data_IF_085651727663
#
_entry.id   IF_085651727663
#
_cell.length_a   1.000
_cell.length_b   1.000
_cell.length_c   1.000
_cell.angle_alpha   90.00
_cell.angle_beta   90.00
_cell.angle_gamma   90.00
#
_symmetry.space_group_name_H-M   'P 1'
#
loop_
_entity.id
_entity.type
_entity.pdbx_description
1 polymer ?
#
# COMPACT_ATOMS: atom_id res chain seq x y z
N UNK A 1 5.70 -4.04 17.72
CA UNK A 1 5.81 -2.64 17.00
C UNK A 1 5.93 -3.10 16.01
N UNK A 2 5.15 -2.30 14.45
CA UNK A 2 5.50 -2.67 13.98
C UNK A 2 6.47 -2.32 12.93
N UNK A 3 6.86 -3.15 11.57
CA UNK A 3 7.82 -2.61 10.90
C UNK A 3 6.94 -2.49 9.56
N UNK A 4 6.65 -1.19 9.32
CA UNK A 4 6.21 -0.78 7.81
C UNK A 4 7.03 -0.65 6.68
N UNK A 5 7.17 -1.08 5.42
CA UNK A 5 7.83 -0.77 4.28
C UNK A 5 6.67 0.31 3.35
N UNK A 6 7.47 1.84 3.17
CA UNK A 6 6.57 2.83 2.30
C UNK A 6 5.84 1.52 0.97
N UNK A 7 4.84 2.03 0.43
CA UNK A 7 3.97 1.79 -0.56
C UNK A 7 2.99 2.61 -0.82
N UNK A 8 2.96 2.60 -2.45
CA UNK A 8 1.33 4.38 -2.39
C UNK A 8 0.28 3.43 -3.19
N UNK A 9 -1.06 3.83 -2.42
CA UNK A 9 -2.19 3.80 -3.38
C UNK A 9 -2.07 5.10 -3.93
N UNK A 10 -2.50 4.60 -5.25
CA UNK A 10 -2.69 6.05 -6.62
C UNK A 10 -4.37 5.96 -6.81
N UNK A 11 -4.76 6.59 -6.28
CA UNK A 11 -6.24 6.78 -7.23
C UNK A 11 -6.35 7.37 -8.70
N UNK A 12 -6.43 7.14 -10.12
CA UNK A 12 -6.27 7.67 -11.10
C UNK A 12 -7.45 7.67 -12.11
N UNK A 13 -8.60 8.54 -11.64
CA UNK A 13 -9.38 8.70 -13.11
C UNK A 13 -9.13 9.23 -14.24
N UNK A 14 -10.10 8.65 -14.88
CA UNK A 14 -10.31 8.95 -16.73
C UNK A 14 -11.63 9.77 -16.76
N UNK A 15 -11.67 11.11 -17.32
CA UNK A 15 -13.35 11.77 -17.81
C UNK A 15 -12.79 12.18 -18.70
N UNK A 16 -13.62 12.68 -20.15
CA UNK A 16 -13.72 13.18 -21.35
C UNK A 16 -14.46 12.60 -22.18
N UNK A 17 -15.35 13.79 -22.74
CA UNK A 17 -16.08 13.38 -24.06
C UNK A 17 -15.60 12.60 -25.19
N UNK A 18 -15.46 11.60 -25.59
CA UNK A 18 -15.13 11.36 -26.87
C UNK A 18 -16.67 11.40 -27.71
N UNK A 19 -16.83 11.70 -28.97
CA UNK A 19 -17.55 11.64 -29.50
C UNK A 19 -17.17 10.48 -30.60
N UNK A 20 -17.74 9.59 -30.20
CA UNK A 20 -17.40 8.30 -31.52
C UNK A 20 -18.24 8.79 -33.02
N UNK A 21 -17.61 9.02 -33.87
CA UNK A 21 -17.40 9.07 -35.45
C UNK A 21 -17.45 7.52 -35.44
N UNK A 22 -18.73 6.65 -35.59
CA UNK A 22 -18.33 5.18 -36.20
C UNK A 22 -17.30 4.91 -37.36
N UNK A 23 -16.67 3.79 -37.90
CA UNK A 23 -16.47 3.48 -38.70
C UNK A 23 -15.19 2.64 -38.37
N UNK A 24 -15.14 1.30 -38.52
CA UNK A 24 -14.51 -0.30 -38.87
C UNK A 24 -12.93 -0.24 -38.15
N UNK A 25 -12.80 -1.03 -37.55
CA UNK A 25 -11.60 -1.84 -37.46
C UNK A 25 -10.55 -0.95 -35.87
N UNK A 26 -10.83 -1.43 -34.92
CA UNK A 26 -9.95 -1.37 -33.70
C UNK A 26 -8.26 -2.19 -33.84
N UNK A 27 -7.51 -1.43 -34.22
CA UNK A 27 -6.27 -2.62 -34.62
C UNK A 27 -5.65 -1.74 -32.88
N UNK A 28 -4.75 -3.21 -32.21
CA UNK A 28 -4.05 -2.84 -31.75
C UNK A 28 -3.31 -1.48 -30.21
N UNK A 29 -3.93 -1.71 -29.12
CA UNK A 29 -2.60 -1.51 -28.18
C UNK A 29 -1.50 -1.95 -28.68
N UNK A 30 -0.66 -1.20 -28.92
CA UNK A 30 0.69 -1.63 -29.04
C UNK A 30 1.69 -2.85 -27.86
N UNK A 31 0.88 -4.45 -27.86
CA UNK A 31 0.78 -5.23 -26.74
C UNK A 31 0.78 -4.85 -25.39
N UNK A 32 0.32 -3.99 -24.51
CA UNK A 32 0.85 -3.58 -23.34
C UNK A 32 2.54 -3.57 -23.27
N UNK A 33 2.94 -2.47 -24.40
CA UNK A 33 3.93 -2.05 -24.51
C UNK A 33 5.25 -2.78 -25.43
N UNK A 34 5.85 -2.05 -26.08
CA UNK A 34 6.73 -2.38 -27.50
C UNK A 34 7.42 -3.74 -27.52
N UNK A 35 7.66 -4.52 -28.26
CA UNK A 35 8.60 -6.00 -28.78
C UNK A 35 9.95 -5.50 -28.47
N UNK A 36 10.81 -4.79 -28.70
CA UNK A 36 11.92 -4.02 -28.29
C UNK A 36 12.66 -3.64 -27.13
N UNK A 37 11.82 -3.83 -25.98
CA UNK A 37 11.96 -3.01 -24.95
C UNK A 37 12.35 -3.93 -23.22
N UNK A 38 13.91 -3.77 -23.28
CA UNK A 38 14.08 -4.78 -21.65
C UNK A 38 13.71 -3.63 -21.08
N UNK A 39 12.54 -4.05 -20.14
CA UNK A 39 12.44 -3.69 -18.78
C UNK A 39 13.65 -4.17 -17.58
N UNK A 40 14.09 -2.42 -17.65
CA UNK A 40 15.70 -2.39 -16.36
C UNK A 40 15.54 -1.68 -15.44
N UNK A 41 14.31 -1.65 -14.76
CA UNK A 41 13.97 -1.14 -13.40
C UNK A 41 12.46 -1.29 -13.11
N UNK A 42 12.40 -1.76 -11.46
CA UNK A 42 11.26 -1.67 -10.74
C UNK A 42 11.54 -0.48 -10.19
N UNK A 43 10.36 0.04 -10.10
CA UNK A 43 10.54 1.32 -9.24
C UNK A 43 10.11 1.39 -7.72
N UNK A 44 10.63 1.53 -6.62
CA UNK A 44 10.84 1.56 -5.91
C UNK A 44 10.58 2.95 -5.09
N UNK A 45 10.51 2.64 -3.11
CA UNK A 45 10.31 3.77 -2.20
C UNK A 45 11.70 3.11 -1.23
N UNK A 46 13.00 2.98 -1.57
CA UNK A 46 13.91 2.17 -0.41
C UNK A 46 13.94 3.12 0.40
N UNK A 47 14.37 2.13 1.60
CA UNK A 47 14.50 2.84 2.98
C UNK A 47 15.98 1.74 3.62
N UNK A 48 16.10 2.52 4.72
CA UNK A 48 17.28 1.82 5.28
C UNK A 48 16.27 0.55 6.55
N UNK A 49 16.63 -0.34 6.92
CA UNK A 49 16.31 -1.12 7.79
C UNK A 49 15.27 -0.23 9.05
N UNK A 50 14.16 -0.75 9.76
CA UNK A 50 13.77 -0.39 10.31
C UNK A 50 14.04 0.05 12.24
N UNK A 51 14.97 -1.34 12.00
CA UNK A 51 16.33 -0.98 13.81
C UNK A 51 17.58 -1.49 13.35
N UNK A 52 17.94 -1.13 14.19
CA UNK A 52 19.36 -1.90 14.50
C UNK A 52 19.73 -2.99 14.11
N UNK A 53 19.96 -3.74 13.15
CA UNK A 53 20.42 -5.33 13.78
C UNK A 53 21.29 -5.86 12.64
N UNK A 54 21.86 -7.09 12.74
CA UNK A 54 22.96 -7.78 11.67
C UNK A 54 24.44 -6.85 11.61
N UNK A 55 24.74 -6.43 12.67
CA UNK A 55 25.83 -5.11 12.55
C UNK A 55 27.41 -6.01 12.28
N UNK A 56 27.19 -7.34 13.02
CA UNK A 56 28.40 -8.32 12.34
C UNK A 56 28.32 -8.45 10.77
N UNK A 57 26.82 -7.97 10.11
CA UNK A 57 27.22 -7.77 8.63
C UNK A 57 27.21 -6.53 7.91
N UNK A 58 26.35 -5.94 8.39
CA UNK A 58 26.37 -4.45 8.39
C UNK A 58 26.79 -3.22 8.60
N UNK A 59 27.33 -1.85 8.24
CA UNK A 59 27.97 -1.02 9.12
C UNK A 59 26.12 -0.39 9.82
N UNK A 60 26.26 -0.09 11.07
CA UNK A 60 25.12 0.70 12.38
C UNK A 60 24.24 1.89 11.64
N UNK A 61 25.45 2.49 10.63
CA UNK A 61 25.28 3.75 9.87
C UNK A 61 24.90 3.83 8.45
N UNK A 62 23.99 4.24 7.91
CA UNK A 62 23.47 3.54 6.30
C UNK A 62 23.77 5.12 5.72
N UNK A 63 24.93 5.05 4.99
CA UNK A 63 25.34 6.32 4.31
C UNK A 63 25.07 6.88 3.23
N UNK A 64 23.36 6.86 2.84
CA UNK A 64 22.81 6.82 2.07
C UNK A 64 21.70 8.07 1.44
N UNK A 65 21.70 8.84 2.51
CA UNK A 65 20.46 9.87 2.45
C UNK A 65 21.39 11.08 2.86
N UNK A 66 21.80 11.59 1.32
CA UNK A 66 22.32 13.11 1.25
C UNK A 66 21.48 14.66 1.66
N UNK A 67 20.58 13.98 1.42
CA UNK A 67 19.23 14.94 1.92
C UNK A 67 18.96 15.13 3.34
N UNK A 68 19.49 14.33 4.10
CA UNK A 68 19.40 14.30 5.27
C UNK A 68 20.34 15.69 6.26
N UNK A 69 21.16 16.16 5.44
CA UNK A 69 22.20 17.27 5.32
C UNK A 69 21.56 18.34 5.96
N UNK A 70 19.94 18.67 5.40
CA UNK A 70 19.09 19.65 5.29
C UNK A 70 17.42 19.48 6.37
N UNK A 71 17.80 19.71 7.32
CA UNK A 71 16.71 19.82 8.19
C UNK A 71 16.51 21.41 8.20
N UNK A 72 14.87 21.24 7.93
CA UNK A 72 14.04 22.83 8.18
C UNK A 72 13.69 23.04 9.11
N UNK A 73 14.41 23.75 10.25
CA UNK A 73 13.46 23.96 10.97
C UNK A 73 12.27 25.85 11.14
N UNK A 74 11.57 25.95 11.79
CA UNK A 74 10.98 26.92 11.82
C UNK A 74 11.13 27.13 13.24
N UNK A 75 11.59 28.77 13.31
CA UNK A 75 11.69 29.54 14.63
C UNK A 75 10.71 30.74 14.42
N UNK A 76 10.13 30.95 15.66
CA UNK A 76 8.88 31.70 15.83
C UNK A 76 9.30 32.89 16.47
N UNK A 77 9.91 34.09 15.68
CA UNK A 77 9.95 35.49 16.53
C UNK A 77 8.90 35.67 16.95
N UNK A 78 8.76 36.07 18.50
CA UNK A 78 7.52 36.80 19.05
C UNK A 78 7.68 38.23 19.34
N UNK A 79 7.03 39.20 18.89
CA UNK A 79 6.64 40.56 18.90
C UNK A 79 5.17 40.57 19.65
N UNK A 80 4.91 40.79 21.45
CA UNK A 80 4.20 40.53 21.71
C UNK A 80 3.46 39.14 22.36
N UNK A 81 1.99 39.10 21.61
CA UNK A 81 1.13 37.58 21.32
C UNK A 81 1.42 37.20 19.88
N UNK A 82 2.01 38.25 18.76
CA UNK A 82 2.29 37.90 17.24
C UNK A 82 3.15 37.68 17.18
N UNK A 83 3.05 35.75 16.60
CA UNK A 83 4.38 34.93 16.19
C UNK A 83 4.47 35.27 14.69
N UNK A 84 5.78 35.69 14.58
CA UNK A 84 6.43 35.60 13.19
C UNK A 84 7.22 34.48 12.69
N UNK A 85 6.82 33.54 12.32
CA UNK A 85 7.41 32.60 11.71
C UNK A 85 8.62 32.74 10.17
N UNK A 86 9.81 32.23 10.62
CA UNK A 86 10.34 32.00 9.62
C UNK A 86 11.42 31.01 9.56
N UNK A 87 11.66 29.85 8.36
CA UNK A 87 12.47 28.95 8.40
C UNK A 87 14.38 28.96 8.35
N UNK A 88 15.05 28.20 9.14
CA UNK A 88 15.86 28.36 9.13
C UNK A 88 17.03 27.09 8.44
N UNK A 89 17.76 26.69 7.57
CA UNK A 89 17.69 25.65 7.46
C UNK A 89 19.11 25.37 8.55
N UNK A 90 18.99 24.03 8.85
CA UNK A 90 20.15 23.02 9.73
C UNK A 90 21.02 22.44 9.25
N UNK A 91 22.10 22.54 9.15
CA UNK A 91 23.02 21.10 8.23
C UNK A 91 23.67 20.01 9.87
N UNK A 92 22.71 18.93 9.13
CA UNK A 92 22.76 18.00 10.29
C UNK A 92 24.29 17.14 9.78
N UNK A 93 25.17 17.03 11.01
CA UNK A 93 26.15 16.25 11.04
C UNK A 93 26.08 15.31 11.75
N UNK A 94 26.68 13.94 11.89
CA UNK A 94 26.66 12.75 12.41
C UNK A 94 28.49 12.87 12.90
N UNK A 95 28.31 13.12 14.40
CA UNK A 95 29.38 13.07 15.25
C UNK A 95 29.74 11.84 15.50
N UNK A 96 30.96 11.47 15.51
CA UNK A 96 32.22 9.69 15.55
C UNK A 96 32.86 10.51 16.60
N UNK A 97 33.30 9.75 17.57
CA UNK A 97 34.68 9.60 18.39
C UNK A 97 35.55 9.20 17.39
N UNK A 98 36.25 10.00 17.19
CA UNK A 98 37.91 9.38 15.89
C UNK A 98 37.67 9.36 14.80
N UNK A 99 36.39 9.65 13.76
CA UNK A 99 36.26 9.52 12.60
C UNK A 99 35.26 11.11 11.73
N UNK A 100 36.03 11.45 10.38
CA UNK A 100 35.72 12.40 10.13
C UNK A 100 33.99 11.68 9.62
N UNK A 101 33.51 13.15 9.69
CA UNK A 101 31.89 13.03 9.54
C UNK A 101 31.18 12.72 8.42
N UNK A 102 30.72 11.42 8.62
CA UNK A 102 29.71 11.22 7.48
C UNK A 102 28.02 12.35 7.23
N UNK A 103 28.42 12.78 6.27
CA UNK A 103 27.51 14.36 6.32
C UNK A 103 26.08 13.39 5.38
N UNK A 104 25.58 12.08 5.39
CA UNK A 104 24.63 11.71 4.74
C UNK A 104 23.95 10.29 5.16
N UNK A 105 24.44 10.28 6.67
CA UNK A 105 23.87 9.15 7.66
C UNK A 105 22.19 9.40 7.78
N UNK A 106 21.59 8.61 7.20
CA UNK A 106 20.19 7.66 7.15
C UNK A 106 19.96 7.30 8.97
N UNK A 107 18.30 7.58 9.26
CA UNK A 107 18.04 7.24 10.90
C UNK A 107 17.52 5.86 10.09
N UNK A 108 17.38 4.95 11.17
CA UNK A 108 16.37 3.59 10.59
C UNK A 108 15.49 3.71 10.51
N UNK A 109 14.57 3.16 9.03
CA UNK A 109 13.10 3.18 8.84
C UNK A 109 13.30 4.33 7.97
N UNK A 110 14.21 5.10 7.31
CA UNK A 110 14.45 6.47 6.85
C UNK A 110 14.60 6.07 4.87
N UNK A 111 13.47 6.84 4.16
CA UNK A 111 14.08 6.80 3.08
C UNK A 111 15.51 7.01 2.33
N UNK A 112 15.85 6.37 1.63
CA UNK A 112 17.23 7.24 1.30
C UNK A 112 17.27 7.33 -0.41
N UNK A 113 18.67 8.24 -0.65
CA UNK A 113 18.42 8.52 -2.25
C UNK A 113 18.42 7.88 -3.15
N UNK A 114 18.01 6.45 -3.10
CA UNK A 114 17.63 5.60 -4.11
C UNK A 114 16.32 5.70 -4.17
N UNK A 115 15.18 5.39 -2.83
CA UNK A 115 14.28 5.96 -2.80
C UNK A 115 13.48 6.87 -2.91
N UNK A 116 13.86 7.88 -3.09
CA UNK A 116 13.30 9.28 -3.51
C UNK A 116 13.76 9.56 -4.88
N UNK A 117 14.76 8.66 -5.30
CA UNK A 117 14.84 9.19 -6.80
C UNK A 117 14.12 8.10 -7.84
N UNK A 118 13.80 6.57 -7.10
CA UNK A 118 12.95 5.66 -7.79
C UNK A 118 11.32 6.39 -7.31
N UNK A 119 11.08 7.10 -6.21
CA UNK A 119 9.74 7.85 -5.96
C UNK A 119 9.46 8.88 -7.15
N UNK A 120 10.30 9.50 -7.60
CA UNK A 120 10.27 10.71 -8.83
C UNK A 120 10.23 9.68 -10.21
N UNK A 121 11.14 8.90 -10.38
CA UNK A 121 10.19 7.90 -11.49
C UNK A 121 9.13 7.52 -11.82
N UNK A 122 8.31 7.22 -10.56
CA UNK A 122 6.87 6.71 -10.77
C UNK A 122 6.43 7.68 -10.91
N UNK A 123 6.13 9.13 -10.27
CA UNK A 123 5.59 10.13 -10.71
C UNK A 123 6.11 11.16 -11.98
N UNK A 124 7.00 10.70 -12.83
CA UNK A 124 7.18 10.77 -14.22
C UNK A 124 6.67 9.92 -15.02
N UNK A 125 6.22 9.07 -14.63
CA UNK A 125 5.28 7.69 -14.94
C UNK A 125 4.40 7.94 -14.80
N UNK A 126 3.94 8.49 -13.80
CA UNK A 126 2.06 8.86 -13.69
C UNK A 126 1.74 10.35 -14.51
N UNK A 127 2.92 10.99 -14.71
CA UNK A 127 3.00 12.24 -15.67
C UNK A 127 2.78 11.58 -17.05
N UNK A 128 3.57 11.09 -17.85
CA UNK A 128 3.61 10.45 -18.85
C UNK A 128 2.10 9.95 -19.46
N UNK A 129 1.59 8.78 -18.45
CA UNK A 129 0.51 8.71 -19.12
C UNK A 129 -1.00 9.15 -18.52
N UNK A 130 -0.94 10.24 -17.74
CA UNK A 130 -2.47 10.91 -17.02
C UNK A 130 -2.07 12.74 -17.47
N UNK A 131 -0.58 12.95 -17.69
CA UNK A 131 -0.53 14.28 -18.46
C UNK A 131 -0.30 14.56 -19.77
N UNK A 132 0.33 13.46 -20.27
CA UNK A 132 1.54 14.03 -21.74
C UNK A 132 0.56 12.62 -22.54
N UNK A 133 0.08 11.90 -22.04
CA UNK A 133 -0.95 10.75 -23.09
C UNK A 133 -2.38 10.79 -22.98
N UNK A 134 -2.74 11.31 -21.85
CA UNK A 134 -4.67 11.66 -21.77
C UNK A 134 -5.04 12.45 -21.62
N UNK A 135 -3.95 13.73 -20.96
CA UNK A 135 -4.24 14.75 -21.35
C UNK A 135 -5.95 14.83 -20.07
N UNK A 136 -5.60 13.88 -18.94
CA UNK A 136 -6.74 14.17 -18.17
C UNK A 136 -5.98 14.42 -16.87
N UNK A 137 -5.17 14.84 -16.43
CA UNK A 137 -4.51 15.67 -15.29
C UNK A 137 -3.90 17.44 -15.72
N UNK A 138 -3.70 18.47 -15.69
CA UNK A 138 -3.62 19.81 -15.88
C UNK A 138 -1.68 19.59 -16.42
N UNK A 139 -1.35 20.34 -17.25
CA UNK A 139 -0.45 20.12 -17.19
C UNK A 139 0.58 20.57 -16.19
N UNK A 140 0.36 21.94 -15.49
CA UNK A 140 0.80 22.25 -14.13
C UNK A 140 0.16 22.11 -13.41
N UNK A 141 0.85 22.14 -12.02
CA UNK A 141 0.27 21.59 -10.55
C UNK A 141 -0.68 22.43 -10.22
N UNK A 142 -2.26 22.01 -9.95
CA UNK A 142 -3.33 22.59 -9.77
C UNK A 142 -3.73 21.66 -8.57
N UNK A 143 -3.54 22.37 -7.06
CA UNK A 143 -4.05 22.18 -6.08
C UNK A 143 -5.70 21.09 -5.76
N UNK A 144 -6.69 22.06 -6.69
CA UNK A 144 -7.93 21.53 -6.65
C UNK A 144 -8.46 20.20 -7.38
N UNK A 145 -7.07 20.09 -8.33
CA UNK A 145 -7.19 18.46 -8.82
C UNK A 145 -6.55 17.01 -8.47
N UNK A 146 -5.75 17.84 -6.87
CA UNK A 146 -4.82 16.89 -6.61
C UNK A 146 -6.13 16.41 -5.39
N UNK A 147 -5.98 15.10 -4.39
CA UNK A 147 -5.96 14.84 -3.19
C UNK A 147 -4.66 14.28 -3.01
N UNK A 148 -4.22 14.63 -1.94
CA UNK A 148 -3.05 14.04 -0.99
C UNK A 148 -2.82 13.20 0.27
N UNK A 149 -2.88 12.49 0.79
CA UNK A 149 -2.87 11.77 2.18
C UNK A 149 -1.81 10.94 2.37
N UNK A 150 -1.12 10.84 3.31
CA UNK A 150 -0.14 9.78 3.90
C UNK A 150 -0.19 9.45 5.13
N UNK A 151 0.00 8.25 5.60
CA UNK A 151 0.33 8.08 6.88
C UNK A 151 1.24 8.74 7.91
N UNK A 152 1.00 9.33 8.89
CA UNK A 152 2.61 10.37 9.77
C UNK A 152 3.51 9.58 10.12
N UNK A 153 3.91 8.89 8.90
CA UNK A 153 5.60 8.96 9.13
C UNK A 153 6.54 9.60 7.96
N UNK A 154 7.58 9.76 8.59
CA UNK A 154 7.98 10.43 7.51
C UNK A 154 8.86 10.41 6.35
N UNK A 155 8.88 8.72 6.27
CA UNK A 155 9.29 8.26 4.51
C UNK A 155 7.86 8.24 3.76
N UNK A 156 6.70 8.07 4.45
CA UNK A 156 5.34 7.94 3.64
C UNK A 156 5.54 9.38 3.20
N UNK A 157 5.51 10.27 3.98
CA UNK A 157 5.36 11.53 3.46
C UNK A 157 6.36 12.43 2.40
N UNK A 158 7.65 12.04 2.71
CA UNK A 158 8.57 12.08 1.75
C UNK A 158 8.91 11.25 0.31
N UNK A 159 8.31 10.02 0.65
CA UNK A 159 7.89 9.04 -0.98
C UNK A 159 6.45 9.88 -1.47
N UNK A 160 5.63 10.95 -1.11
CA UNK A 160 4.29 10.94 -1.60
C UNK A 160 4.77 12.33 -2.40
N UNK A 161 5.78 13.33 -1.37
CA UNK A 161 6.58 14.69 -1.92
C UNK A 161 7.56 14.35 -3.22
N UNK A 162 8.32 13.44 -3.14
CA UNK A 162 8.87 13.19 -4.47
C UNK A 162 8.55 12.35 -5.58
N UNK A 163 7.31 11.82 -5.45
CA UNK A 163 6.26 11.16 -6.39
C UNK A 163 5.77 12.28 -7.26
N UNK A 164 5.11 13.71 -6.26
CA UNK A 164 4.38 14.80 -7.13
C UNK A 164 5.46 15.96 -7.08
N UNK A 165 6.01 16.16 -6.45
CA UNK A 165 6.69 17.21 -6.95
C UNK A 165 8.40 17.28 -7.23
N UNK A 166 8.80 15.51 -7.13
CA UNK A 166 10.22 15.44 -8.08
C UNK A 166 9.72 15.23 -9.79
N UNK A 167 8.50 14.25 -9.58
CA UNK A 167 8.43 13.61 -11.28
C UNK A 167 7.12 14.00 -11.24
N UNK A 168 5.68 14.33 -11.04
CA UNK A 168 4.15 14.31 -11.57
C UNK A 168 4.53 16.03 -11.85
N UNK A 169 4.89 17.00 -10.85
CA UNK A 169 4.73 17.96 -11.42
C UNK A 169 6.34 18.79 -10.79
N UNK A 170 7.84 18.46 -11.65
CA UNK A 170 8.89 19.13 -11.55
C UNK A 170 8.48 20.59 -11.14
N UNK A 171 10.07 21.39 -10.84
CA UNK A 171 10.11 22.58 -10.73
C UNK A 171 9.39 23.54 -11.91
N UNK A 172 10.09 23.16 -12.91
CA UNK A 172 9.22 23.55 -14.52
C UNK A 172 7.64 23.37 -14.95
N UNK A 173 7.12 22.90 -13.90
CA UNK A 173 5.56 22.09 -13.59
C UNK A 173 4.63 23.12 -12.37
N UNK A 174 5.32 23.92 -11.87
CA UNK A 174 4.87 24.61 -10.95
C UNK A 174 5.54 26.14 -10.68
N UNK A 175 4.36 26.49 -9.62
CA UNK A 175 4.75 28.13 -9.11
C UNK A 175 6.39 27.85 -8.46
N UNK A 176 6.90 29.18 -8.10
CA UNK A 176 7.94 28.97 -7.37
C UNK A 176 7.47 29.21 -5.69
N UNK A 177 6.33 29.61 -5.25
CA UNK A 177 5.74 29.28 -3.96
C UNK A 177 5.40 27.99 -3.84
N UNK A 178 5.20 27.41 -4.38
CA UNK A 178 4.77 25.86 -4.47
C UNK A 178 4.23 24.90 -3.22
N UNK A 179 3.72 24.88 -2.63
CA UNK A 179 3.10 24.49 -1.39
C UNK A 179 2.23 23.17 -1.85
N UNK A 180 2.69 21.78 -1.39
CA UNK A 180 2.03 20.58 -1.09
C UNK A 180 1.04 20.69 -0.25
N UNK A 181 0.00 20.54 -0.21
CA UNK A 181 -0.90 20.35 0.56
C UNK A 181 -1.18 18.76 0.82
N UNK A 182 -0.48 18.48 1.77
CA UNK A 182 -0.43 16.72 2.17
C UNK A 182 -1.46 16.91 3.69
N UNK A 183 -2.37 15.68 3.37
CA UNK A 183 -3.17 15.28 4.62
C UNK A 183 -2.87 13.65 5.35
N UNK A 184 -2.86 14.33 6.61
CA UNK A 184 -2.43 13.22 7.88
C UNK A 184 -3.46 13.21 8.84
N UNK A 185 -4.18 11.77 9.15
CA UNK A 185 -4.85 11.46 10.46
C UNK A 185 -3.77 11.28 11.76
N UNK A 186 -4.54 11.64 13.09
CA UNK A 186 -4.28 11.48 14.12
C UNK A 186 -4.05 9.42 13.86
N UNK A 187 -3.15 9.36 14.43
CA UNK A 187 -2.41 7.80 14.34
C UNK A 187 -3.69 6.91 15.24
N UNK A 188 -4.55 7.14 16.20
CA UNK A 188 -5.86 6.83 16.57
C UNK A 188 -6.52 6.41 15.90
N UNK A 189 -6.82 7.31 14.51
CA UNK A 189 -8.12 6.84 13.88
C UNK A 189 -7.96 6.14 12.45
N UNK A 190 -6.41 6.70 12.23
CA UNK A 190 -5.94 6.24 10.75
C UNK A 190 -6.09 5.29 10.42
N UNK A 191 -6.70 4.84 9.18
CA UNK A 191 -6.98 3.50 8.51
C UNK A 191 -6.41 3.12 7.07
N UNK A 192 -5.19 3.98 7.24
CA UNK A 192 -3.99 3.57 6.39
C UNK A 192 -3.08 2.44 6.34
N UNK A 193 -3.34 1.86 7.46
CA UNK A 193 -2.75 0.68 7.81
C UNK A 193 -3.77 -0.38 8.89
N UNK A 194 -3.74 -1.77 8.82
CA UNK A 194 -4.23 -2.44 10.19
C UNK A 194 -3.73 -1.72 11.43
N UNK A 195 -4.55 -1.01 12.21
CA UNK A 195 -4.04 -0.14 13.32
C UNK A 195 -4.34 -0.49 14.54
N UNK A 196 -2.96 -0.72 15.10
CA UNK A 196 -2.72 -1.70 16.56
C UNK A 196 -3.86 -1.04 17.27
N UNK A 197 -4.43 0.17 17.31
CA UNK A 197 -5.17 0.50 18.53
C UNK A 197 -6.95 0.00 18.62
N UNK A 198 -7.05 -0.68 17.09
CA UNK A 198 -8.10 -1.89 17.26
C UNK A 198 -7.57 -3.17 17.85
N UNK A 199 -8.26 -2.64 19.14
CA UNK A 199 -8.01 -4.14 20.23
C UNK A 199 -8.46 -5.34 19.53
N UNK A 200 -9.05 -5.47 18.92
CA UNK A 200 -9.61 -6.91 18.44
C UNK A 200 -9.05 -7.06 17.90
N UNK A 201 -8.36 -6.62 16.05
CA UNK A 201 -7.69 -6.88 15.60
C UNK A 201 -6.17 -6.94 16.03
N UNK A 202 -5.85 -6.73 17.06
CA UNK A 202 -4.64 -6.94 18.33
C UNK A 202 -5.24 -8.11 18.24
N UNK A 203 -5.96 -8.52 18.93
CA UNK A 203 -6.26 -10.18 19.91
C UNK A 203 -6.29 -11.11 18.54
N UNK A 204 -6.50 -10.60 17.44
CA UNK A 204 -6.69 -11.83 16.20
C UNK A 204 -5.18 -11.50 15.52
N UNK A 205 -4.74 -10.67 15.39
CA UNK A 205 -2.97 -10.64 15.10
C UNK A 205 -2.03 -11.44 15.91
N UNK A 206 -2.36 -11.72 17.35
CA UNK A 206 -1.78 -12.77 18.61
C UNK A 206 -2.12 -13.88 18.33
N UNK A 207 -3.40 -14.65 17.54
CA UNK A 207 -3.43 -15.85 17.27
C UNK A 207 -3.24 -16.31 16.05
N UNK A 208 -3.40 -15.67 14.80
CA UNK A 208 -2.98 -15.71 13.60
C UNK A 208 -1.48 -16.05 13.90
N UNK A 209 -0.89 -15.07 14.69
CA UNK A 209 0.55 -15.49 14.53
C UNK A 209 1.38 -16.66 15.42
N UNK A 210 0.37 -16.98 16.47
CA UNK A 210 0.30 -18.72 16.76
C UNK A 210 0.15 -19.64 15.64
N UNK A 211 -0.94 -19.52 15.16
CA UNK A 211 -1.52 -19.85 13.73
C UNK A 211 -0.47 -20.28 13.11
N UNK A 212 0.51 -19.32 12.92
CA UNK A 212 1.43 -19.18 11.55
C UNK A 212 2.59 -19.77 11.91
N UNK A 213 2.86 -19.66 13.36
CA UNK A 213 4.28 -20.45 14.09
C UNK A 213 4.53 -22.24 14.02
N UNK A 214 2.97 -22.09 13.58
CA UNK A 214 2.90 -23.59 13.58
C UNK A 214 2.64 -24.20 12.17
N UNK A 215 1.92 -23.51 11.41
CA UNK A 215 2.38 -23.71 10.38
C UNK A 215 3.46 -23.14 9.38
N UNK A 216 4.48 -22.73 9.25
CA UNK A 216 5.34 -22.16 9.68
C UNK A 216 6.68 -22.89 9.82
N UNK A 217 6.26 -24.02 10.97
CA UNK A 217 7.37 -24.47 11.63
C UNK A 217 8.73 -24.88 11.00
N UNK A 218 8.62 -26.03 10.09
CA UNK A 218 9.67 -26.27 9.38
C UNK A 218 10.41 -25.57 8.62
N UNK A 219 9.66 -24.77 7.65
CA UNK A 219 10.17 -23.70 7.10
C UNK A 219 11.46 -22.39 7.87
N UNK A 220 10.87 -22.21 9.03
CA UNK A 220 11.26 -21.44 9.91
C UNK A 220 13.13 -22.52 10.38
N UNK A 221 12.89 -23.74 10.67
CA UNK A 221 13.71 -24.31 11.11
C UNK A 221 14.96 -24.82 10.03
N UNK A 222 14.38 -24.47 8.72
CA UNK A 222 14.70 -24.66 7.71
C UNK A 222 15.99 -23.44 7.16
N UNK A 223 15.60 -22.50 7.37
CA UNK A 223 15.32 -21.21 7.84
C UNK A 223 16.48 -20.30 8.58
N UNK A 224 16.50 -21.13 9.65
CA UNK A 224 17.45 -20.80 11.02
C UNK A 224 18.43 -21.96 10.89
N UNK A 225 18.72 -22.70 10.27
CA UNK A 225 19.68 -23.82 9.92
C UNK A 225 20.49 -23.13 9.18
N UNK A 226 20.20 -22.48 7.98
CA UNK A 226 20.71 -21.70 6.73
C UNK A 226 21.14 -20.46 7.16
N UNK A 227 20.62 -19.50 7.81
CA UNK A 227 21.18 -18.73 8.85
C UNK A 227 22.30 -18.51 9.80
N UNK A 228 22.18 -19.65 10.66
CA UNK A 228 22.53 -20.36 11.52
C UNK A 228 24.44 -19.19 11.70
N UNK A 229 24.84 -18.94 10.59
CA UNK A 229 26.41 -18.51 10.84
C UNK A 229 26.32 -16.73 11.37
N UNK A 230 24.92 -16.22 11.19
CA UNK A 230 24.31 -14.87 10.88
C UNK A 230 23.99 -14.63 12.74
N UNK A 231 22.44 -15.60 12.73
CA UNK A 231 21.65 -15.32 13.69
C UNK A 231 21.01 -16.47 14.36
N UNK A 232 21.27 -16.75 15.37
CA UNK A 232 21.21 -18.18 16.14
C UNK A 232 20.13 -18.77 16.38
N UNK A 233 19.24 -18.06 16.17
CA UNK A 233 17.67 -18.57 15.71
C UNK A 233 16.63 -17.65 14.80
N UNK A 234 16.09 -18.26 14.22
CA UNK A 234 14.91 -17.44 13.20
C UNK A 234 13.68 -18.06 13.82
N UNK A 235 12.63 -17.04 14.03
CA UNK A 235 11.14 -17.76 14.17
C UNK A 235 10.63 -16.54 14.63
N UNK A 236 9.35 -16.29 14.61
CA UNK A 236 8.15 -15.00 14.79
C UNK A 236 8.49 -14.21 16.13
N UNK A 237 9.34 -14.74 17.01
CA UNK A 237 9.10 -14.36 18.39
C UNK A 237 10.55 -13.71 18.62
N UNK A 238 11.79 -14.39 17.98
CA UNK A 238 13.13 -14.47 18.17
C UNK A 238 13.69 -12.69 17.79
N UNK A 239 14.50 -12.37 18.58
CA UNK A 239 15.18 -11.25 18.48
C UNK A 239 16.43 -11.33 17.86
N UNK A 240 16.90 -10.90 16.62
CA UNK A 240 15.59 -10.50 15.64
C UNK A 240 14.71 -11.51 15.17
N UNK A 241 13.84 -10.82 14.68
CA UNK A 241 12.66 -11.73 14.24
C UNK A 241 12.80 -12.06 12.92
N UNK A 242 11.79 -13.25 12.60
CA UNK A 242 12.08 -13.51 10.77
C UNK A 242 11.56 -12.07 9.83
N UNK A 243 10.53 -11.34 10.52
CA UNK A 243 10.50 -10.17 9.37
C UNK A 243 11.54 -9.41 9.55
N UNK A 244 12.31 -9.11 11.28
CA UNK A 244 13.41 -8.04 10.84
C UNK A 244 14.50 -8.64 10.64
N UNK A 245 15.30 -9.81 10.52
CA UNK A 245 16.11 -10.81 9.37
C UNK A 245 15.76 -10.21 8.07
N UNK A 246 14.59 -10.68 7.46
CA UNK A 246 14.69 -10.06 6.08
C UNK A 246 14.48 -8.85 5.91
N UNK A 247 14.06 -7.98 6.08
CA UNK A 247 13.48 -6.09 6.50
C UNK A 247 15.26 -6.03 6.55
N UNK A 248 16.04 -6.55 7.11
CA UNK A 248 17.86 -6.19 7.42
C UNK A 248 18.33 -6.82 5.99
N UNK A 249 18.42 -8.04 5.30
CA UNK A 249 19.02 -8.54 4.03
C UNK A 249 18.52 -8.07 2.87
N UNK A 250 16.99 -7.60 3.03
CA UNK A 250 16.05 -7.03 1.75
C UNK A 250 16.60 -5.82 1.78
N UNK A 251 17.14 -4.91 2.57
CA UNK A 251 17.66 -3.19 2.70
C UNK A 251 18.74 -3.70 2.44
N UNK A 252 19.52 -4.35 2.54
CA UNK A 252 20.84 -4.59 2.44
C UNK A 252 21.52 -4.64 0.70
N UNK A 253 20.56 -5.92 0.38
CA UNK A 253 20.50 -6.37 -1.15
C UNK A 253 20.25 -5.06 -2.04
N UNK A 254 19.13 -4.78 -1.38
CA UNK A 254 18.80 -3.07 -2.49
C UNK A 254 19.88 -2.49 -2.50
N UNK A 255 20.51 -2.02 -1.65
CA UNK A 255 21.29 -0.83 -1.89
C UNK A 255 22.82 -1.56 -2.02
N UNK A 256 22.91 -2.27 -2.36
CA UNK A 256 23.80 -3.29 -3.38
C UNK A 256 25.23 -3.56 -2.15
N UNK A 257 24.98 -4.21 -1.08
CA UNK A 257 25.68 -4.81 0.13
C UNK A 257 25.46 -6.15 -0.22
N UNK A 258 26.90 -6.70 -0.43
CA UNK A 258 27.03 -7.34 -0.42
C UNK A 258 26.38 -8.92 0.55
N UNK A 259 25.77 -9.72 -0.02
CA UNK A 259 25.21 -10.64 1.10
C UNK A 259 26.29 -11.71 1.13
N UNK A 260 26.71 -12.16 2.17
CA UNK A 260 27.24 -13.77 2.50
C UNK A 260 26.60 -14.30 1.05
N UNK A 261 27.47 -15.68 0.51
CA UNK A 261 27.00 -16.52 -0.44
C UNK A 261 26.47 -17.57 -0.20
N UNK A 262 26.16 -17.73 0.87
CA UNK A 262 24.89 -18.88 1.76
C UNK A 262 23.63 -18.46 1.84
N UNK A 263 23.54 -16.83 1.92
CA UNK A 263 22.12 -16.24 1.70
C UNK A 263 21.65 -16.14 0.49
N UNK A 264 21.57 -17.04 -0.53
CA UNK A 264 21.02 -17.24 -1.40
C UNK A 264 19.53 -16.69 -1.79
N UNK A 265 19.26 -16.30 -3.13
CA UNK A 265 17.60 -15.94 -2.97
C UNK A 265 16.78 -16.83 -2.91
N UNK A 266 17.19 -18.11 -2.89
CA UNK A 266 16.24 -19.20 -2.08
C UNK A 266 15.74 -18.98 -0.47
N UNK A 267 16.97 -18.74 -0.02
CA UNK A 267 17.15 -18.34 1.56
C UNK A 267 15.85 -17.55 1.33
N UNK A 268 16.00 -16.19 0.93
CA UNK A 268 15.38 -15.05 1.15
C UNK A 268 14.00 -15.03 0.66
N UNK A 269 13.85 -15.95 -0.46
CA UNK A 269 12.53 -16.03 -0.40
C UNK A 269 11.87 -16.94 0.40
N UNK A 270 12.40 -17.95 0.98
CA UNK A 270 11.52 -18.83 2.01
C UNK A 270 11.56 -18.13 3.14
N UNK A 271 12.51 -16.89 3.34
CA UNK A 271 12.35 -16.29 4.68
C UNK A 271 11.07 -15.48 4.24
N UNK A 272 11.05 -14.68 3.20
CA UNK A 272 9.76 -14.05 2.62
C UNK A 272 8.32 -14.86 2.84
N UNK A 273 8.19 -16.06 2.66
CA UNK A 273 7.35 -16.65 2.19
C UNK A 273 6.87 -16.50 3.64
N UNK A 274 7.44 -16.87 4.71
CA UNK A 274 6.78 -17.26 6.18
C UNK A 274 6.75 -15.62 6.45
N UNK A 275 7.38 -14.76 6.22
CA UNK A 275 7.28 -13.39 6.49
C UNK A 275 5.62 -12.56 6.25
N UNK A 276 5.61 -13.11 5.05
CA UNK A 276 4.27 -12.92 4.26
C UNK A 276 2.99 -13.25 4.84
N UNK A 277 2.84 -14.86 5.24
CA UNK A 277 2.28 -15.24 6.13
C UNK A 277 2.26 -14.90 8.04
N UNK A 278 3.03 -14.35 8.22
CA UNK A 278 3.45 -13.83 9.55
C UNK A 278 2.44 -12.50 9.45
N UNK A 279 2.40 -11.45 8.49
CA UNK A 279 1.95 -10.44 8.35
C UNK A 279 0.29 -10.14 7.87
N UNK A 280 0.18 -11.26 6.95
CA UNK A 280 -1.17 -11.41 5.83
C UNK A 280 -1.92 -12.61 6.21
N UNK A 281 -1.67 -13.43 6.70
CA UNK A 281 -2.32 -15.01 6.79
C UNK A 281 -3.94 -14.40 7.64
N UNK A 282 -3.84 -13.68 8.57
CA UNK A 282 -5.34 -13.01 9.10
C UNK A 282 -5.93 -12.33 8.34
N UNK A 283 -5.63 -11.77 7.16
CA UNK A 283 -6.51 -11.08 6.68
C UNK A 283 -6.98 -11.93 4.97
N UNK A 284 -5.74 -12.83 4.81
CA UNK A 284 -5.92 -14.45 3.75
C UNK A 284 -7.75 -14.68 4.36
N UNK A 285 -7.18 -15.20 5.66
CA UNK A 285 -8.39 -16.38 6.31
C UNK A 285 -9.95 -15.93 6.81
N UNK A 286 -9.63 -14.55 7.04
CA UNK A 286 -10.46 -13.78 8.02
C UNK A 286 -11.46 -12.54 6.99
N UNK A 287 -12.39 -13.02 6.88
CA UNK A 287 -13.21 -11.57 6.71
C UNK A 287 -13.15 -10.27 7.53
N UNK A 288 -13.46 -10.89 9.07
CA UNK A 288 -13.26 -9.90 10.06
C UNK A 288 -11.72 -9.39 9.87
N UNK A 289 -10.68 -9.68 9.64
CA UNK A 289 -9.66 -9.18 10.02
C UNK A 289 -9.23 -7.84 8.54
N UNK A 290 -10.06 -8.70 7.33
CA UNK A 290 -10.27 -7.61 5.91
C UNK A 290 -10.78 -6.57 6.83
N UNK A 291 -11.83 -6.56 7.32
CA UNK A 291 -13.10 -4.93 7.31
C UNK A 291 -12.51 -4.80 8.69
N UNK A 292 -11.75 -5.08 9.47
CA UNK A 292 -10.82 -4.24 10.78
C UNK A 292 -9.97 -3.73 10.54
N UNK A 293 -8.78 -4.37 9.20
CA UNK A 293 -7.51 -4.22 8.67
C UNK A 293 -7.56 -3.04 7.67
N UNK A 294 -8.16 -2.96 6.43
CA UNK A 294 -7.86 -2.54 5.26
C UNK A 294 -9.29 -1.99 4.62
N UNK A 295 -10.48 -2.75 5.59
CA UNK A 295 -11.64 -2.58 4.94
C UNK A 295 -12.09 -0.96 4.97
N UNK A 296 -11.86 -0.28 5.99
CA UNK A 296 -12.19 1.46 6.21
C UNK A 296 -11.69 1.87 4.47
N UNK A 297 -10.24 2.11 4.51
CA UNK A 297 -9.69 2.53 3.31
C UNK A 297 -10.39 1.86 1.90
N UNK A 298 -10.81 1.30 1.72
CA UNK A 298 -11.26 0.36 0.70
C UNK A 298 -12.77 0.97 0.73
N UNK A 299 -13.22 1.00 1.42
CA UNK A 299 -14.74 1.85 1.84
C UNK A 299 -14.49 3.16 0.93
N UNK A 300 -13.62 3.89 1.43
CA UNK A 300 -12.80 5.66 1.44
C UNK A 300 -12.37 5.58 -0.06
N UNK A 301 -12.01 4.39 -0.91
CA UNK A 301 -11.48 4.24 -2.48
C UNK A 301 -13.07 4.06 -3.03
N UNK A 302 -13.82 3.45 -2.68
CA UNK A 302 -15.32 2.97 -3.23
C UNK A 302 -16.15 3.77 -3.40
N UNK A 303 -16.12 4.62 -1.89
CA UNK A 303 -17.13 5.67 -2.12
C UNK A 303 -16.77 6.66 -3.19
N UNK A 304 -15.37 6.82 -3.08
CA UNK A 304 -15.21 8.22 -3.99
C UNK A 304 -15.06 8.03 -5.42
N UNK A 305 -14.99 6.56 -5.73
CA UNK A 305 -15.34 6.17 -7.25
C UNK A 305 -17.24 6.79 -7.62
N UNK A 306 -17.65 5.56 -6.26
CA UNK A 306 -19.63 5.59 -6.35
C UNK A 306 -19.93 6.94 -6.43
N UNK A 307 -19.32 8.10 -5.20
CA UNK A 307 -19.73 9.68 -5.36
C UNK A 307 -19.65 10.28 -6.77
N UNK A 308 -18.29 10.31 -7.45
CA UNK A 308 -17.81 10.62 -8.70
C UNK A 308 -18.84 10.09 -9.66
N UNK A 309 -19.14 9.00 -9.77
CA UNK A 309 -19.98 8.37 -10.72
C UNK A 309 -21.22 8.51 -10.74
N UNK A 310 -21.71 9.18 -9.98
CA UNK A 310 -23.10 9.37 -9.14
C UNK A 310 -23.49 10.60 -8.93
N UNK A 311 -22.22 11.25 -9.32
CA UNK A 311 -22.23 12.98 -9.06
C UNK A 311 -22.86 13.28 -7.72
N UNK A 312 -22.92 12.71 -6.76
CA UNK A 312 -22.84 13.31 -5.54
C UNK A 312 -21.80 13.99 -4.84
N UNK A 313 -20.88 14.14 -5.13
CA UNK A 313 -19.72 14.93 -4.98
C UNK A 313 -19.79 16.45 -5.49
N UNK A 314 -20.73 16.47 -6.72
CA UNK A 314 -20.63 18.25 -7.22
C UNK A 314 -20.96 18.98 -6.71
N UNK A 315 -20.90 19.21 -5.21
CA UNK A 315 -21.05 20.58 -4.31
C UNK A 315 -19.89 20.59 -3.21
N UNK A 316 -19.07 19.66 -3.34
CA UNK A 316 -18.26 19.80 -2.54
C UNK A 316 -16.95 20.26 -3.58
N UNK A 317 -15.58 20.06 -2.32
CA UNK A 317 -14.21 20.24 -2.58
C UNK A 317 -13.78 18.85 -3.67
N UNK A 318 -14.45 17.74 -3.21
CA UNK A 318 -13.91 16.81 -4.03
C UNK A 318 -14.40 16.62 -5.29
N UNK A 319 -15.24 17.28 -5.88
CA UNK A 319 -15.88 17.04 -7.28
C UNK A 319 -14.65 17.80 -8.23
N UNK A 320 -13.81 18.67 -7.67
CA UNK A 320 -12.84 19.07 -8.62
C UNK A 320 -11.17 18.39 -8.21
N UNK A 321 -11.78 17.47 -7.46
CA UNK A 321 -10.37 15.76 -7.45
C UNK A 321 -10.45 14.94 -8.74
N UNK A 322 -9.07 14.88 -9.50
CA UNK A 322 -9.20 14.06 -10.63
C UNK A 322 -8.25 13.07 -10.08
N UNK A 323 -7.33 13.24 -9.58
CA UNK A 323 -6.25 12.22 -8.59
C UNK A 323 -6.31 12.42 -7.28
N UNK A 324 -6.46 11.17 -6.50
CA UNK A 324 -6.24 11.07 -5.08
C UNK A 324 -4.88 10.11 -4.93
N UNK A 325 -3.70 10.36 -4.13
CA UNK A 325 -3.12 10.00 -3.94
C UNK A 325 -3.06 9.20 -2.11
N UNK A 326 -3.02 8.12 -1.82
CA UNK A 326 -3.02 7.37 -0.27
C UNK A 326 -1.47 7.43 -0.41
N UNK A 327 0.01 7.82 0.50
CA UNK A 327 0.63 7.21 0.71
C UNK A 327 1.00 6.36 2.21
N UNK A 328 1.28 4.87 1.67
CA UNK A 328 1.12 3.79 3.20
C UNK A 328 1.94 3.15 2.81
N UNK A 329 2.04 1.73 3.34
CA UNK A 329 2.85 0.86 3.59
C UNK A 329 2.54 -0.75 2.87
N UNK A 330 3.52 -1.22 3.15
CA UNK A 330 3.42 -2.71 2.15
C UNK A 330 1.91 -3.34 3.21
N UNK A 331 1.54 -2.89 4.56
CA UNK A 331 1.02 -3.33 5.16
C UNK A 331 -0.56 -2.58 4.75
N UNK A 332 -0.53 -1.78 3.56
CA UNK A 332 -1.70 -1.20 3.10
C UNK A 332 -1.86 -1.99 1.76
N UNK A 333 -0.90 -2.17 1.25
CA UNK A 333 -1.33 -2.78 -0.21
C UNK A 333 -1.41 -4.37 -0.03
N UNK A 334 -0.59 -5.45 0.54
CA UNK A 334 -0.99 -6.54 0.82
C UNK A 334 -2.54 -6.63 0.74
N UNK A 335 -2.89 -6.36 1.73
CA UNK A 335 -4.22 -6.46 2.43
C UNK A 335 -5.72 -5.80 1.45
N UNK A 336 -5.12 -4.48 0.62
CA UNK A 336 -6.16 -4.10 -0.12
C UNK A 336 -6.07 -5.13 -1.39
N UNK A 337 -4.76 -5.69 -1.98
CA UNK A 337 -4.69 -6.92 -2.88
C UNK A 337 -5.35 -7.83 -2.61
N UNK A 338 -5.29 -8.15 -0.95
CA UNK A 338 -6.12 -9.63 -0.86
C UNK A 338 -8.02 -9.19 -0.73
N UNK A 339 -8.46 -7.90 -0.20
CA UNK A 339 -9.68 -7.85 -0.66
C UNK A 339 -10.15 -7.89 -2.25
N UNK A 340 -8.84 -7.57 -2.69
CA UNK A 340 -9.24 -7.21 -4.34
C UNK A 340 -9.15 -9.15 -4.66
N UNK A 341 -8.96 -9.82 -4.05
CA UNK A 341 -8.70 -11.40 -4.83
C UNK A 341 -7.77 -11.03 -5.79
N UNK A 342 -6.32 -10.12 -5.82
CA UNK A 342 -5.32 -9.78 -6.20
C UNK A 342 -4.16 -10.05 -5.77
N UNK A 343 -3.67 -10.93 -4.47
CA UNK A 343 -2.55 -10.84 -3.79
C UNK A 343 -2.02 -12.20 -4.68
N UNK A 344 -0.86 -11.98 -4.97
CA UNK A 344 -0.02 -13.05 -5.76
C UNK A 344 0.78 -13.69 -4.21
N UNK A 345 0.86 -13.68 -3.23
CA UNK A 345 1.18 -14.38 -2.20
C UNK A 345 2.79 -13.93 -1.95
N UNK A 346 3.22 -12.65 -2.40
CA UNK A 346 4.57 -12.15 -2.40
C UNK A 346 4.66 -10.84 -1.09
N UNK A 347 5.92 -10.14 -1.05
CA UNK A 347 5.60 -9.08 0.25
C UNK A 347 5.78 -8.08 -1.07
N UNK A 348 5.08 -6.92 -0.91
CA UNK A 348 5.10 -5.87 -1.38
C UNK A 348 6.19 -4.89 -1.67
N UNK A 349 6.86 -5.22 -2.68
CA UNK A 349 8.38 -4.77 -2.77
C UNK A 349 8.39 -2.95 -2.15
N UNK A 350 9.40 -2.80 -2.40
CA UNK A 350 9.44 -1.43 -1.75
C UNK A 350 8.60 -0.07 -3.08
N UNK A 351 8.00 0.75 -2.88
CA UNK A 351 7.56 1.80 -3.82
C UNK A 351 6.00 0.94 -4.91
N UNK A 352 5.69 0.31 -4.43
CA UNK A 352 4.74 -0.76 -4.77
C UNK A 352 3.37 0.12 -4.69
N UNK A 353 2.71 -0.06 -6.04
CA UNK A 353 1.96 1.14 -6.08
C UNK A 353 0.27 0.22 -6.56
N UNK A 354 -0.72 0.25 -6.31
CA UNK A 354 -2.24 -0.38 -6.50
C UNK A 354 -2.64 1.22 -6.84
N UNK A 355 -3.31 1.24 -8.50
CA UNK A 355 -3.73 2.04 -9.19
C UNK A 355 -5.06 1.72 -9.36
N UNK A 356 -6.00 2.57 -9.17
CA UNK A 356 -7.92 2.08 -9.47
C UNK A 356 -7.80 3.36 -10.21
N UNK A 357 -8.27 2.83 -11.59
CA UNK A 357 -9.00 3.92 -12.72
C UNK A 357 -10.44 3.60 -12.91
N UNK A 358 -10.82 4.68 -12.96
CA UNK A 358 -12.62 5.00 -13.00
C UNK A 358 -12.61 5.24 -14.18
N UNK A 359 -13.74 4.53 -15.40
CA UNK A 359 -13.60 5.10 -16.43
C UNK A 359 -15.25 5.52 -17.06
N UNK A 360 -15.84 6.28 -17.46
CA UNK A 360 -17.24 6.50 -18.33
C UNK A 360 -17.22 6.21 -19.65
N UNK A 361 -18.23 5.32 -20.07
CA UNK A 361 -18.98 5.27 -21.27
C UNK A 361 -19.98 5.72 -21.39
N UNK A 362 -20.44 6.48 -22.75
CA UNK A 362 -21.74 6.95 -22.91
C UNK A 362 -22.45 6.44 -24.31
N UNK A 363 -23.70 5.61 -24.23
CA UNK A 363 -24.18 4.90 -25.18
C UNK A 363 -25.38 5.91 -25.74
N UNK A 364 -25.61 6.24 -26.69
CA UNK A 364 -26.80 6.76 -26.84
C UNK A 364 -27.87 6.03 -27.10
N UNK A 365 -29.11 5.93 -26.47
CA UNK A 365 -30.13 5.38 -27.16
C UNK A 365 -31.26 6.02 -27.47
N UNK A 366 -32.33 5.33 -28.05
CA UNK A 366 -33.65 6.22 -28.51
C UNK A 366 -34.19 7.43 -27.51
N UNK A 367 -34.30 7.43 -26.07
CA UNK A 367 -34.50 8.01 -25.38
C UNK A 367 -33.46 8.61 -24.54
N UNK A 368 -32.05 9.15 -24.84
CA UNK A 368 -31.55 9.60 -24.59
C UNK A 368 -30.46 9.49 -24.70
N UNK A 369 -29.35 9.14 -23.21
CA UNK A 369 -27.75 8.48 -23.11
C UNK A 369 -27.75 7.35 -22.11
N UNK A 370 -27.27 6.55 -22.24
CA UNK A 370 -27.03 5.70 -21.10
C UNK A 370 -25.53 5.93 -20.90
N UNK A 371 -25.37 6.15 -19.21
CA UNK A 371 -24.36 6.47 -19.27
C UNK A 371 -23.49 5.39 -18.60
N UNK A 372 -22.36 4.52 -18.69
CA UNK A 372 -21.79 3.31 -17.92
C UNK A 372 -20.53 3.63 -17.14
N UNK A 373 -20.38 2.92 -16.06
CA UNK A 373 -19.16 3.31 -15.41
C UNK A 373 -17.84 2.10 -15.03
N UNK A 374 -16.53 1.88 -14.95
CA UNK A 374 -15.85 1.13 -15.04
C UNK A 374 -15.15 0.73 -14.23
N UNK A 375 -14.27 -0.14 -13.34
CA UNK A 375 -13.06 0.17 -13.15
C UNK A 375 -11.85 -0.63 -13.54
N UNK A 376 -11.28 0.29 -13.13
CA UNK A 376 -9.89 -0.81 -13.71
C UNK A 376 -8.64 -1.10 -12.71
N UNK A 377 -7.95 -2.06 -12.43
CA UNK A 377 -7.36 -1.95 -11.31
C UNK A 377 -5.73 -2.39 -11.73
N UNK A 378 -4.45 -1.78 -11.59
CA UNK A 378 -3.20 -1.87 -11.79
C UNK A 378 -2.39 -2.34 -10.31
N UNK A 379 -1.49 -3.18 -10.21
CA UNK A 379 -0.66 -3.49 -9.26
C UNK A 379 0.83 -3.40 -9.44
N UNK A 380 1.49 -2.26 -9.57
CA UNK A 380 2.50 -1.95 -10.03
C UNK A 380 3.05 -2.23 -11.39
N UNK A 381 2.08 -1.54 -12.28
CA UNK A 381 1.75 -0.93 -13.86
C UNK A 381 1.33 -2.58 -14.48
N UNK A 382 1.27 -3.63 -13.33
CA UNK A 382 0.53 -4.91 -13.98
C UNK A 382 -1.33 -4.76 -13.80
N UNK A 383 -1.72 -5.27 -15.20
CA UNK A 383 -3.21 -5.06 -15.16
C UNK A 383 -3.70 -6.46 -13.96
N UNK A 384 -4.96 -6.02 -13.34
CA UNK A 384 -5.14 -7.31 -12.25
C UNK A 384 -6.54 -7.83 -13.02
N UNK A 385 -6.54 -8.77 -13.01
CA UNK A 385 -8.20 -9.53 -13.48
C UNK A 385 -8.71 -9.71 -12.02
N UNK A 386 -9.60 -9.00 -12.28
CA UNK A 386 -10.19 -9.64 -10.62
C UNK A 386 -11.32 -10.35 -10.79
N UNK A 387 -10.88 -11.97 -9.76
CA UNK A 387 -11.83 -12.87 -10.18
C UNK A 387 -13.55 -12.60 -10.17
N UNK A 388 -14.10 -11.69 -9.16
CA UNK A 388 -15.36 -11.11 -9.14
C UNK A 388 -15.95 -10.12 -10.58
N UNK A 389 -14.37 -9.67 -11.40
CA UNK A 389 -15.24 -9.17 -12.07
C UNK A 389 -15.35 -10.22 -13.91
N UNK A 390 -15.16 -11.76 -13.92
CA UNK A 390 -14.74 -12.39 -14.60
C UNK A 390 -16.34 -13.07 -14.91
N UNK A 391 -17.31 -12.64 -14.48
CA UNK A 391 -18.71 -13.00 -14.83
C UNK A 391 -19.24 -11.74 -16.26
N UNK A 392 -20.39 -12.82 -17.13
CA UNK A 392 -21.04 -12.16 -18.54
C UNK A 392 -21.52 -10.80 -17.36
N UNK A 393 -21.39 -10.00 -18.13
CA UNK A 393 -21.56 -8.42 -17.93
C UNK A 393 -21.18 -7.49 -16.63
N UNK A 394 -20.36 -8.37 -15.86
CA UNK A 394 -19.32 -7.55 -15.12
C UNK A 394 -17.91 -6.85 -15.56
N UNK A 395 -17.96 -6.78 -16.45
CA UNK A 395 -16.72 -6.28 -17.50
C UNK A 395 -16.88 -5.72 -18.54
N UNK A 396 -16.17 -4.99 -19.13
CA UNK A 396 -16.36 -4.08 -20.98
C UNK A 396 -15.80 -5.11 -21.45
N UNK A 397 -16.88 -5.56 -22.88
CA UNK A 397 -16.73 -6.57 -23.65
C UNK A 397 -16.15 -7.88 -23.12
N UNK A 398 -15.06 -8.13 -23.70
CA UNK A 398 -14.32 -9.70 -23.47
C UNK A 398 -13.58 -9.17 -22.45
N UNK A 399 -12.79 -8.02 -22.25
CA UNK A 399 -11.88 -7.42 -21.23
C UNK A 399 -12.20 -7.50 -19.66
N UNK A 400 -11.04 -8.88 -19.25
CA UNK A 400 -11.63 -8.74 -17.82
C UNK A 400 -11.20 -7.88 -17.14
N UNK A 401 -10.58 -7.23 -17.23
CA UNK A 401 -9.36 -6.27 -16.37
C UNK A 401 -9.86 -4.76 -16.47
N UNK A 402 -11.20 -4.91 -16.84
CA UNK A 402 -11.85 -3.50 -17.04
C UNK A 402 -13.39 -3.94 -16.39
N UNK A 403 -13.45 -4.15 -14.94
CA UNK A 403 -14.88 -4.29 -13.89
C UNK A 403 -15.85 -3.53 -14.39
N UNK A 404 -17.22 -3.68 -14.20
CA UNK A 404 -18.11 -2.82 -13.87
C UNK A 404 -18.32 -2.17 -12.85
N UNK A 405 -18.58 -0.80 -12.35
CA UNK A 405 -18.55 -0.41 -11.23
C UNK A 405 -19.56 -1.14 -10.22
N UNK A 406 -20.35 -1.82 -10.82
CA UNK A 406 -21.41 -3.06 -9.91
C UNK A 406 -20.35 -4.09 -9.43
N UNK A 407 -19.99 -4.87 -10.45
CA UNK A 407 -19.17 -5.84 -10.09
C UNK A 407 -17.60 -5.36 -9.01
N UNK A 408 -17.07 -4.22 -9.18
CA UNK A 408 -16.48 -3.55 -8.13
C UNK A 408 -17.05 -4.08 -7.07
N UNK A 409 -17.97 -2.97 -6.67
CA UNK A 409 -18.76 -2.68 -5.70
C UNK A 409 -19.11 -3.96 -4.48
N UNK A 410 -19.63 -5.29 -5.76
CA UNK A 410 -19.79 -6.43 -5.03
C UNK A 410 -18.44 -7.04 -4.43
N UNK A 411 -17.13 -7.31 -5.47
CA UNK A 411 -15.94 -7.44 -4.45
C UNK A 411 -15.74 -6.95 -3.09
N UNK A 412 -15.72 -5.56 -3.09
CA UNK A 412 -15.44 -5.22 -1.96
C UNK A 412 -16.28 -5.14 -0.81
N UNK A 413 -17.52 -5.32 -1.14
CA UNK A 413 -18.46 -4.59 -0.13
C UNK A 413 -18.50 -6.01 0.84
N UNK A 414 -18.78 -6.71 1.16
CA UNK A 414 -18.24 -7.84 2.49
C UNK A 414 -16.86 -7.53 3.68
N UNK A 415 -15.73 -6.61 2.43
CA UNK A 415 -14.82 -6.80 3.20
C UNK A 415 -14.69 -4.89 4.05
N UNK A 416 -16.11 -4.31 3.66
CA UNK A 416 -16.17 -2.64 4.40
C UNK A 416 -16.71 -3.10 5.63
N UNK A 417 -16.33 -2.10 6.57
CA UNK A 417 -17.56 -2.52 7.99
C UNK A 417 -18.63 -1.31 7.81
N UNK A 418 -20.12 -2.22 8.44
CA UNK A 418 -20.89 -1.86 7.99
C UNK A 418 -21.30 -0.45 8.92
N UNK A 419 -20.83 -0.59 10.22
CA UNK A 419 -20.72 0.10 11.60
C UNK A 419 -19.35 0.01 12.08
N UNK A 420 -18.18 0.72 11.80
CA UNK A 420 -17.02 0.74 12.57
C UNK A 420 -16.94 1.01 14.02
N UNK A 421 -17.66 1.40 14.69
CA UNK A 421 -17.10 1.51 15.92
C UNK A 421 -18.08 -0.09 16.72
N UNK A 422 -18.91 -0.28 15.98
CA UNK A 422 -19.78 -1.18 16.33
C UNK A 422 -19.13 -2.29 16.74
N UNK A 423 -18.52 -2.53 15.37
CA UNK A 423 -17.46 -3.74 15.48
C UNK A 423 -16.08 -3.75 16.10
N UNK A 424 -15.65 -2.65 16.40
CA UNK A 424 -14.39 -2.26 17.52
C UNK A 424 -15.08 -2.90 18.67
N UNK A 425 -16.05 -2.96 19.18
CA UNK A 425 -16.36 -3.01 20.79
C UNK A 425 -17.15 -4.73 20.81
N UNK A 426 -17.35 -4.78 19.72
CA UNK A 426 -18.20 -6.23 19.47
C UNK A 426 -17.21 -7.55 19.71
N UNK A 427 -17.68 -7.84 20.82
CA UNK A 427 -16.59 -9.39 21.59
C UNK A 427 -17.43 -10.10 20.65
N UNK A 428 -15.68 -10.88 20.03
CA UNK A 428 -15.76 -12.18 19.16
C UNK A 428 -16.99 -13.56 20.25
N UNK A 429 -18.11 -13.12 20.13
CA UNK A 429 -18.46 -14.59 20.62
C UNK A 429 -18.17 -15.63 20.10
N UNK A 430 -16.91 -16.22 19.79
CA UNK A 430 -16.34 -17.21 19.55
C UNK A 430 -16.58 -18.40 20.55
N UNK A 431 -17.69 -18.30 21.60
CA UNK A 431 -18.41 -18.91 21.78
C UNK A 431 -19.53 -19.85 21.68
N UNK A 432 -20.03 -19.01 20.88
CA UNK A 432 -21.83 -19.43 19.98
C UNK A 432 -21.75 -20.62 19.29
N UNK A 433 -20.54 -20.52 18.50
CA UNK A 433 -20.74 -21.79 17.69
C UNK A 433 -19.93 -22.65 17.80
N UNK A 434 -19.20 -22.90 19.18
CA UNK A 434 -18.74 -23.82 19.74
C UNK A 434 -19.62 -24.28 20.71
N UNK A 435 -20.89 -23.67 21.17
CA UNK A 435 -22.17 -23.78 21.75
C UNK A 435 -23.20 -24.38 20.74
N UNK A 436 -22.84 -24.06 19.54
CA UNK A 436 -23.92 -24.38 18.86
C UNK A 436 -23.63 -26.03 18.08
N UNK A 437 -21.73 -26.24 17.71
CA UNK A 437 -21.53 -27.77 17.77
C UNK A 437 -21.52 -28.56 18.30
N UNK A 438 -21.12 -28.25 19.99
CA UNK A 438 -21.73 -29.09 20.63
C UNK A 438 -23.02 -29.30 21.06
N UNK A 439 -23.82 -28.25 20.99
CA UNK A 439 -25.69 -28.81 21.15
C UNK A 439 -25.97 -29.83 20.59
N UNK A 440 -25.54 -29.33 18.92
CA UNK A 440 -26.01 -30.50 17.98
C UNK A 440 -25.30 -31.81 17.64
N UNK A 441 -24.07 -31.87 18.31
CA UNK A 441 -23.38 -33.28 18.99
C UNK A 441 -23.86 -33.81 19.66
N UNK A 442 -24.38 -33.27 21.16
CA UNK A 442 -24.78 -33.95 21.89
C UNK A 442 -26.31 -34.27 21.52
N UNK A 443 -27.09 -33.67 20.71
CA UNK A 443 -28.55 -34.09 19.95
C UNK A 443 -27.99 -35.44 19.82
N UNK A 444 -27.32 -35.36 18.50
CA UNK A 444 -26.63 -36.46 17.98
C UNK A 444 -26.74 -37.95 18.94
N UNK A 445 -25.56 -38.03 19.93
CA UNK A 445 -25.47 -38.54 20.88
C UNK A 445 -26.67 -38.92 21.85
N UNK A 446 -27.75 -38.09 21.90
CA UNK A 446 -28.95 -38.77 22.99
C UNK A 446 -29.86 -38.79 21.87
N UNK A 447 -29.92 -39.19 20.51
CA UNK A 447 -30.95 -39.62 19.91
C UNK A 447 -30.31 -40.86 19.72
N UNK A 448 -28.91 -41.50 19.31
CA UNK A 448 -29.10 -42.63 19.17
C UNK A 448 -28.38 -43.74 20.33
N UNK A 449 -28.51 -43.05 21.78
CA UNK A 449 -28.76 -43.81 22.88
C UNK A 449 -30.63 -43.82 22.76
N UNK A 450 -31.92 -43.18 22.55
CA UNK A 450 -32.99 -43.16 22.39
C UNK A 450 -33.22 -44.38 21.77
N UNK A 451 -32.42 -44.63 20.57
CA UNK A 451 -32.88 -45.63 19.41
C UNK A 451 -32.10 -46.88 19.56
N UNK A 452 -31.55 -46.98 20.80
CA UNK A 452 -31.06 -48.41 20.86
C UNK A 452 -30.94 -48.76 22.21
N UNK A 453 -32.31 -48.83 23.06
CA UNK A 453 -32.84 -48.52 24.21
C UNK A 453 -34.51 -48.37 24.18
#
# INVERSE_FOLDING_TARGET
>A
MINYVTASAIYVQQTGDLKLQMSAKLPELDAHYPKDLKLKQTVASERTPVRRRLEHMFPPIWNMCDTNRQLMSTITSMDGLDAKSQVIGIERIVDRPHQFTADNACYYGQLTNLGRNSMSLLGTRLREIYVDKLGFLPDRYDEKTIYIRSSDYPRTQESVQQLVAGGLYPPTKREDDFKLKLRIRDPRDDNMFPNPNCRKLRTLAKEFNKTVSVLCKDELEIVSDQLKPYVDTVSLSSHPSANGVLDTLISAKTHGFSLPATVTDDVLQRLEAVVVKEWFYGAMESPVVRRLGMGRLMGDIRDRMVNRATRLDKDTPEADHQLAIYSGHDTTVGPLLIILNGFDERWPPFGSSVIFELFEKETAKWFGTKTEHFVRVRYNDKLLELPGCAGSGDHLAEDKSICTLEAFQKIVKDSIPEDWEQELFSIVKLGQALCLCLWVYMKKIINYFKQNT
#
